data_IF_400363331412
#
_entry.id   IF_400363331412
#
_cell.length_a   1.000
_cell.length_b   1.000
_cell.length_c   1.000
_cell.angle_alpha   90.00
_cell.angle_beta   90.00
_cell.angle_gamma   90.00
#
_symmetry.space_group_name_H-M   'P 1'
#
loop_
_entity.id
_entity.type
_entity.pdbx_description
1 polymer ?
#
# COMPACT_ATOMS: atom_id res chain seq x y z
N UNK A 1 10.20 -3.77 16.25
CA UNK A 1 10.57 -3.74 14.94
C UNK A 1 9.44 -4.67 13.78
N UNK A 2 9.02 -5.17 13.29
CA UNK A 2 8.27 -5.68 12.06
C UNK A 2 7.25 -4.61 12.21
N UNK A 3 6.69 -3.74 12.63
CA UNK A 3 5.74 -2.58 12.59
C UNK A 3 6.18 -1.42 11.68
N UNK A 4 7.37 -1.58 11.74
CA UNK A 4 8.35 -0.20 11.51
C UNK A 4 8.57 -0.92 9.99
N UNK A 5 8.93 -2.22 9.70
CA UNK A 5 8.91 -3.13 8.46
C UNK A 5 7.72 -2.50 7.49
N UNK A 6 6.44 -2.81 8.37
CA UNK A 6 5.42 -2.88 7.36
C UNK A 6 4.94 -1.27 7.12
N UNK A 7 5.13 -0.82 7.79
CA UNK A 7 5.23 0.96 7.71
C UNK A 7 5.73 0.97 6.21
N UNK A 8 6.95 0.80 6.23
CA UNK A 8 8.34 0.93 5.27
C UNK A 8 7.67 0.50 4.15
N UNK A 9 7.32 -0.65 4.20
CA UNK A 9 6.73 -1.86 3.36
C UNK A 9 5.20 -1.41 2.38
N UNK A 10 4.55 0.03 3.21
CA UNK A 10 3.74 0.16 3.00
C UNK A 10 3.62 1.35 2.19
N UNK A 11 4.29 2.27 2.66
CA UNK A 11 5.71 3.54 1.88
C UNK A 11 5.77 3.30 0.83
N UNK A 12 6.58 2.06 0.31
CA UNK A 12 6.93 1.69 -0.76
C UNK A 12 6.01 1.39 -2.12
N UNK A 13 4.76 0.71 -1.70
CA UNK A 13 3.55 0.37 -1.90
C UNK A 13 3.23 1.45 -2.67
N UNK A 14 3.10 2.78 -1.98
CA UNK A 14 2.55 3.26 -2.54
C UNK A 14 3.58 4.18 -3.89
N UNK A 15 4.70 4.37 -3.73
CA UNK A 15 6.07 4.81 -4.46
C UNK A 15 5.72 3.87 -5.97
N UNK A 16 5.68 2.66 -5.54
CA UNK A 16 5.68 1.95 -7.04
C UNK A 16 4.03 1.77 -7.81
N UNK A 17 2.77 1.62 -7.00
CA UNK A 17 1.74 1.94 -7.35
C UNK A 17 1.31 3.57 -8.05
N UNK A 18 2.27 4.53 -7.66
CA UNK A 18 1.50 5.79 -8.47
C UNK A 18 3.14 5.67 -9.67
N UNK A 19 4.31 4.99 -9.62
CA UNK A 19 5.40 4.92 -10.49
C UNK A 19 4.92 4.01 -11.71
N UNK A 20 4.07 3.15 -11.42
CA UNK A 20 3.05 2.23 -12.75
C UNK A 20 2.36 3.11 -13.57
N UNK A 21 1.57 4.24 -12.65
CA UNK A 21 0.73 5.27 -13.94
C UNK A 21 1.68 5.98 -14.65
N UNK A 22 2.57 6.30 -13.75
CA UNK A 22 3.74 7.33 -14.67
C UNK A 22 4.80 6.41 -15.81
N UNK A 23 4.75 4.82 -15.42
CA UNK A 23 5.77 4.62 -16.57
C UNK A 23 4.98 4.07 -17.68
N UNK A 24 3.62 4.14 -17.99
CA UNK A 24 2.95 4.35 -19.29
C UNK A 24 2.91 2.68 -19.70
N UNK A 25 2.92 1.75 -18.39
CA UNK A 25 2.59 0.74 -19.44
C UNK A 25 3.94 0.01 -19.11
N UNK A 26 5.19 0.39 -18.47
CA UNK A 26 6.78 0.35 -18.35
C UNK A 26 6.81 1.03 -19.81
N UNK A 27 6.66 1.68 -20.82
CA UNK A 27 7.25 1.81 -21.85
C UNK A 27 8.53 3.43 -21.40
N UNK A 28 8.03 3.69 -20.61
CA UNK A 28 9.23 5.27 -19.22
C UNK A 28 9.68 4.23 -18.52
N UNK A 29 11.01 3.65 -19.37
CA UNK A 29 12.37 3.15 -18.05
C UNK A 29 12.94 3.87 -17.06
N UNK A 30 12.76 5.39 -16.82
CA UNK A 30 12.79 6.21 -16.19
C UNK A 30 12.15 6.06 -15.01
N UNK A 31 10.75 5.82 -15.39
CA UNK A 31 9.58 5.33 -14.22
C UNK A 31 9.79 3.83 -13.90
N UNK A 32 10.04 3.27 -14.82
CA UNK A 32 9.98 1.41 -15.02
C UNK A 32 10.87 1.27 -13.77
N UNK A 33 11.82 1.61 -13.88
CA UNK A 33 12.98 1.21 -12.82
C UNK A 33 12.99 1.32 -11.45
N UNK A 34 12.56 2.41 -11.06
CA UNK A 34 12.44 2.78 -10.48
C UNK A 34 11.37 1.99 -9.63
N UNK A 35 10.27 1.66 -9.97
CA UNK A 35 8.84 1.66 -9.94
C UNK A 35 9.32 0.02 -9.63
N UNK A 36 9.45 -0.79 -10.15
CA UNK A 36 10.31 -2.37 -9.53
C UNK A 36 11.05 -2.36 -8.95
N UNK A 37 12.16 -1.82 -8.48
CA UNK A 37 13.09 -1.34 -7.24
C UNK A 37 12.20 -1.04 -6.24
N UNK A 38 11.48 -0.30 -5.80
CA UNK A 38 9.75 0.36 -4.59
C UNK A 38 9.08 -1.43 -4.64
N UNK A 39 9.01 -2.17 -5.95
CA UNK A 39 8.23 -3.12 -5.83
C UNK A 39 8.28 -4.62 -5.02
N UNK A 40 10.44 -4.49 -5.62
CA UNK A 40 10.92 -5.65 -4.72
C UNK A 40 11.39 -5.52 -3.48
N UNK A 41 11.54 -3.94 -3.05
CA UNK A 41 11.97 -3.51 -1.52
C UNK A 41 10.67 -3.74 -0.92
N UNK A 42 9.69 -3.31 -1.36
CA UNK A 42 8.35 -3.23 -0.38
C UNK A 42 7.67 -4.66 -0.40
N UNK A 43 7.97 -5.73 -1.08
CA UNK A 43 7.73 -7.28 -0.71
C UNK A 43 8.35 -7.69 0.18
N UNK A 44 10.14 -7.13 0.42
CA UNK A 44 10.93 -7.65 1.51
C UNK A 44 10.68 -7.71 2.60
N UNK A 45 10.58 -6.07 2.86
CA UNK A 45 9.83 -5.92 4.18
C UNK A 45 8.75 -6.14 4.31
N UNK A 46 7.71 -6.51 3.20
CA UNK A 46 6.50 -7.20 3.97
C UNK A 46 6.48 -8.96 4.60
N UNK A 47 7.67 -9.01 3.84
CA UNK A 47 7.69 -10.55 4.27
C UNK A 47 8.58 -10.60 5.07
N UNK A 48 9.42 -9.87 5.91
CA UNK A 48 10.36 -9.82 7.19
C UNK A 48 9.47 -9.16 7.83
N UNK A 49 8.19 -8.13 8.11
CA UNK A 49 7.50 -7.97 9.20
C UNK A 49 6.15 -9.53 9.28
N UNK A 50 6.60 -10.09 8.08
CA UNK A 50 5.65 -11.14 8.23
C UNK A 50 6.06 -12.65 9.07
N UNK A 51 7.57 -12.51 8.93
CA UNK A 51 8.24 -13.54 10.00
C UNK A 51 7.77 -13.22 11.61
N UNK A 52 6.97 -12.69 11.61
CA UNK A 52 6.82 -12.30 13.36
C UNK A 52 4.68 -11.74 13.31
N UNK A 53 4.83 -10.88 12.67
CA UNK A 53 2.73 -10.80 12.58
C UNK A 53 2.25 -11.87 11.03
N UNK A 54 1.14 -12.34 12.00
CA UNK A 54 0.11 -13.14 11.38
C UNK A 54 -0.49 -12.29 9.72
N UNK A 55 -0.56 -13.36 8.80
CA UNK A 55 -0.47 -12.55 7.22
C UNK A 55 -1.59 -12.13 7.20
N UNK A 56 -2.58 -12.75 7.71
CA UNK A 56 -3.90 -11.56 7.46
C UNK A 56 -3.80 -10.16 7.74
N UNK A 57 -2.98 -9.98 10.01
CA UNK A 57 -2.85 -8.63 10.08
C UNK A 57 -2.07 -7.83 9.12
N UNK A 58 -0.61 -8.52 9.06
CA UNK A 58 -0.01 -7.83 7.89
C UNK A 58 -0.43 -6.90 6.56
N UNK A 59 -0.57 -8.07 5.97
CA UNK A 59 -1.60 -7.84 4.75
C UNK A 59 -2.47 -6.93 4.55
N UNK A 60 -3.38 -7.05 5.59
CA UNK A 60 -4.64 -6.36 5.37
C UNK A 60 -3.75 -4.40 5.89
N UNK A 61 -3.42 -4.84 6.93
CA UNK A 61 -2.26 -3.45 7.09
C UNK A 61 -1.72 -2.75 6.03
N UNK A 62 -0.60 -3.58 5.34
CA UNK A 62 0.15 -3.17 4.40
C UNK A 62 -0.89 -2.36 3.24
N UNK A 63 -1.76 -3.49 2.96
CA UNK A 63 -2.64 -3.14 1.23
C UNK A 63 -3.91 -1.73 2.15
N UNK A 64 -4.06 -1.85 3.36
CA UNK A 64 -4.76 -0.66 3.42
C UNK A 64 -3.89 0.93 3.82
N UNK A 65 -2.69 0.84 3.91
CA UNK A 65 -1.84 2.05 3.70
C UNK A 65 -1.52 2.25 2.68
N UNK A 66 -1.48 0.99 1.44
CA UNK A 66 -0.95 0.98 0.12
C UNK A 66 -2.18 2.35 -0.32
N UNK A 67 -3.74 1.52 -0.36
CA UNK A 67 -4.41 1.86 -1.24
C UNK A 67 -5.35 3.37 -0.76
N UNK A 68 -5.16 3.56 0.80
CA UNK A 68 -5.13 5.03 1.18
C UNK A 68 -4.50 5.74 0.77
N UNK A 69 -2.71 5.36 0.78
CA UNK A 69 -2.10 6.74 0.10
C UNK A 69 -2.13 6.83 -1.48
N UNK A 70 -2.06 5.87 -2.06
CA UNK A 70 -2.13 5.66 -3.35
C UNK A 70 -3.49 6.55 -4.32
N UNK A 71 -4.93 6.29 -3.04
CA UNK A 71 -6.08 7.03 -3.22
C UNK A 71 -5.72 8.98 -3.39
N UNK A 72 -4.75 8.98 -2.10
CA UNK A 72 -4.26 10.13 -1.71
C UNK A 72 -3.79 11.16 -2.62
N UNK A 73 -2.78 10.05 -3.44
CA UNK A 73 -1.74 10.65 -4.31
C UNK A 73 -2.36 10.70 -5.40
N UNK A 74 -3.49 10.00 -5.63
CA UNK A 74 -4.23 9.74 -7.36
C UNK A 74 -5.40 11.25 -7.35
N UNK A 75 -5.71 11.76 -6.39
CA UNK A 75 -6.18 12.81 -6.59
C UNK A 75 -5.27 14.15 -6.63
N UNK A 76 -4.26 14.21 -5.34
CA UNK A 76 -3.63 15.15 -5.37
C UNK A 76 -2.33 15.26 -7.03
N UNK A 77 -1.61 14.38 -7.33
CA UNK A 77 -1.14 14.43 -8.58
C UNK A 77 -1.76 13.78 -10.02
N UNK A 78 -3.02 13.26 -9.92
CA UNK A 78 -3.95 12.80 -11.14
C UNK A 78 -4.57 13.40 -11.34
N UNK A 79 -5.51 14.21 -10.27
CA UNK A 79 -6.65 14.91 -10.38
C UNK A 79 -7.68 14.65 -10.23
N UNK A 80 -7.66 13.30 -9.95
CA UNK A 80 -8.78 12.29 -9.41
C UNK A 80 -9.67 12.92 -9.02
N UNK A 81 -11.43 12.03 -9.33
CA UNK A 81 -12.55 13.01 -8.20
C UNK A 81 -12.42 12.37 -6.94
N UNK A 82 -12.09 13.79 -6.16
CA UNK A 82 -12.40 13.55 -4.83
C UNK A 82 -13.77 13.07 -4.37
N UNK A 83 -14.20 11.90 -4.70
CA UNK A 83 -15.70 11.44 -4.33
C UNK A 83 -15.81 11.01 -3.24
N UNK A 84 -16.32 11.88 -2.29
CA UNK A 84 -16.56 11.51 -0.31
C UNK A 84 -17.05 9.96 -0.54
N UNK A 85 -17.53 9.76 -1.08
CA UNK A 85 -17.87 7.73 -1.30
C UNK A 85 -16.66 7.28 -1.53
N UNK A 86 -15.52 7.52 -2.23
CA UNK A 86 -14.41 6.98 -2.53
C UNK A 86 -13.47 6.94 -1.17
N UNK A 87 -13.44 7.90 -0.29
CA UNK A 87 -12.87 7.68 1.14
C UNK A 87 -13.73 6.93 2.06
N UNK A 88 -15.29 7.13 1.92
CA UNK A 88 -16.12 6.04 2.90
C UNK A 88 -15.85 4.99 2.38
N UNK A 89 -15.47 4.53 1.27
CA UNK A 89 -15.29 3.10 0.64
C UNK A 89 -13.79 2.72 0.98
N UNK A 90 -12.79 3.38 1.45
CA UNK A 90 -11.46 3.26 1.59
C UNK A 90 -11.21 3.14 3.59
N UNK A 91 -12.60 4.13 4.14
CA UNK A 91 -12.29 3.84 5.08
C UNK A 91 -12.99 2.85 5.80
N UNK A 92 -14.26 2.49 4.51
CA UNK A 92 -14.83 0.45 5.15
C UNK A 92 -13.87 -0.22 5.01
N UNK A 93 -12.62 -0.88 4.21
CA UNK A 93 -11.56 -1.09 3.96
C UNK A 93 -10.65 -1.46 5.31
N UNK A 94 -10.30 -0.14 5.86
CA UNK A 94 -9.47 0.10 6.84
C UNK A 94 -10.08 -0.69 8.15
N UNK A 95 -11.58 -0.39 8.33
CA UNK A 95 -11.94 -0.89 8.86
C UNK A 95 -12.08 -2.18 9.49
N UNK A 96 -12.30 -3.11 7.64
CA UNK A 96 -12.55 -4.32 7.86
C UNK A 96 -10.72 -4.66 7.90
N UNK A 97 -10.19 -4.01 8.31
CA UNK A 97 -8.68 -4.40 8.58
C UNK A 97 -8.30 -4.76 9.87
N UNK A 98 -8.97 -3.31 10.57
CA UNK A 98 -9.17 -3.19 12.46
C UNK A 98 -9.59 -4.16 12.71
N UNK A 99 -11.00 -4.53 11.96
CA UNK A 99 -11.95 -5.91 12.74
C UNK A 99 -10.97 -7.24 12.73
N UNK A 100 -10.31 -7.72 11.43
CA UNK A 100 -9.28 -8.39 11.19
C UNK A 100 -7.97 -8.72 12.20
N UNK A 101 -7.50 -7.53 12.88
CA UNK A 101 -6.68 -7.17 13.70
C UNK A 101 -6.94 -7.78 15.13
N UNK A 102 -8.20 -7.10 14.98
CA UNK A 102 -8.96 -7.31 16.78
C UNK A 102 -9.09 -8.78 16.79
N UNK A 103 -9.89 -9.28 15.98
CA UNK A 103 -10.17 -11.16 15.77
C UNK A 103 -9.58 -11.75 15.98
N UNK A 104 -8.06 -11.82 14.88
CA UNK A 104 -6.90 -12.93 15.06
C UNK A 104 -5.83 -12.50 15.95
N UNK A 105 -6.23 -11.31 17.05
CA UNK A 105 -5.23 -11.41 18.13
C UNK A 105 -5.45 -12.74 19.43
N UNK A 106 -5.71 -13.91 18.78
CA UNK A 106 -6.15 -15.06 19.53
C UNK A 106 -5.08 -16.18 19.19
#
# INVERSE_FOLDING_TARGET
MAWVYLLVAGLLEIAWAIGLKYSQGFTKLAFSIPTVVCMILSFFFLSIALRTLPVGTAYAVWTGIGAMGTALLGVFLFGEPASVKRFICIGLILAGVLGLRLVSSR
#
